data_IF_567643975144
#
_entry.id   IF_567643975144
#
_cell.length_a   1.000
_cell.length_b   1.000
_cell.length_c   1.000
_cell.angle_alpha   90.00
_cell.angle_beta   90.00
_cell.angle_gamma   90.00
#
_symmetry.space_group_name_H-M   'P 1'
#
loop_
_entity.id
_entity.type
_entity.pdbx_description
1 polymer ?
#
# COMPACT_ATOMS: atom_id res chain seq x y z
N UNK A 1 -11.94 30.49 -17.68
CA UNK A 1 -11.92 29.90 -16.03
C UNK A 1 -11.09 28.61 -16.35
N UNK A 2 -9.48 28.56 -15.82
CA UNK A 2 -8.97 27.35 -15.60
C UNK A 2 -9.66 26.07 -14.20
N UNK A 3 -10.07 25.46 -15.13
CA UNK A 3 -10.23 24.18 -13.84
C UNK A 3 -8.86 23.71 -13.26
N UNK A 4 -8.62 24.13 -12.28
CA UNK A 4 -7.66 23.71 -11.12
C UNK A 4 -8.20 22.35 -11.05
N UNK A 5 -6.75 21.37 -11.92
CA UNK A 5 -7.17 19.57 -11.86
C UNK A 5 -5.89 19.39 -10.68
N UNK A 6 -6.90 19.93 -9.27
CA UNK A 6 -6.63 19.04 -8.58
C UNK A 6 -7.10 17.74 -8.03
N UNK A 7 -5.83 16.50 -8.14
CA UNK A 7 -5.81 15.26 -8.13
C UNK A 7 -6.60 15.53 -6.31
N UNK A 8 -7.82 14.26 -6.91
CA UNK A 8 -7.88 14.45 -5.39
C UNK A 8 -7.33 13.47 -4.55
N UNK A 9 -7.29 13.10 -3.51
CA UNK A 9 -6.91 12.50 -2.42
C UNK A 9 -7.34 10.86 -2.83
N UNK A 10 -6.28 9.59 -2.83
CA UNK A 10 -6.86 8.89 -3.32
C UNK A 10 -7.76 8.00 -2.92
N UNK A 11 -8.26 8.05 -1.27
CA UNK A 11 -9.52 7.69 -0.48
C UNK A 11 -10.11 8.14 -1.14
N UNK A 12 -10.83 9.40 -1.83
CA UNK A 12 -11.78 10.27 -2.36
C UNK A 12 -11.98 9.46 -3.92
N UNK A 13 -11.23 9.06 -4.26
CA UNK A 13 -10.77 8.77 -5.73
C UNK A 13 -11.45 7.02 -5.72
N UNK A 14 -11.08 6.54 -4.92
CA UNK A 14 -11.35 4.98 -4.18
C UNK A 14 -12.59 4.68 -4.03
N UNK A 15 -13.35 5.60 -2.95
CA UNK A 15 -14.69 5.79 -3.25
C UNK A 15 -15.59 6.28 -4.55
N UNK A 16 -14.98 6.69 -5.50
CA UNK A 16 -15.81 7.11 -6.47
C UNK A 16 -16.79 6.12 -7.53
N UNK A 17 -15.74 5.24 -7.56
CA UNK A 17 -15.71 4.47 -8.69
C UNK A 17 -15.78 2.71 -8.93
N UNK A 18 -16.26 1.90 -9.88
CA UNK A 18 -15.73 0.39 -9.62
C UNK A 18 -14.22 0.21 -9.37
N UNK A 19 -13.95 -0.25 -8.02
CA UNK A 19 -12.49 -0.46 -7.73
C UNK A 19 -12.81 -2.06 -7.26
N UNK A 20 -11.87 -2.71 -7.46
CA UNK A 20 -11.40 -4.19 -7.54
C UNK A 20 -11.91 -4.50 -6.39
N UNK A 21 -12.48 -5.79 -6.02
CA UNK A 21 -12.45 -5.94 -4.53
C UNK A 21 -11.33 -6.03 -3.62
N UNK A 22 -10.36 -6.15 -3.76
CA UNK A 22 -8.91 -5.61 -3.36
C UNK A 22 -8.22 -4.48 -3.49
N UNK A 23 -8.04 -3.63 -3.20
CA UNK A 23 -6.38 -2.78 -3.22
C UNK A 23 -5.29 -3.35 -2.24
N UNK A 24 -4.48 -3.14 -3.36
CA UNK A 24 -3.00 -3.62 -2.78
C UNK A 24 -2.12 -2.02 -2.70
N UNK A 25 -1.51 -2.26 -1.58
CA UNK A 25 -0.62 -1.36 -1.48
C UNK A 25 0.85 -1.33 -0.69
N UNK A 26 1.92 -1.04 -1.24
CA UNK A 26 3.12 -0.97 -0.65
C UNK A 26 3.08 -0.30 0.87
N UNK A 27 4.53 -0.42 1.70
CA UNK A 27 4.35 0.18 2.75
C UNK A 27 4.44 1.80 2.57
N UNK A 28 3.18 2.13 2.97
CA UNK A 28 2.20 3.76 2.65
C UNK A 28 1.97 4.10 3.83
N UNK A 29 1.97 5.21 4.28
CA UNK A 29 1.51 6.18 5.06
C UNK A 29 -0.31 5.89 4.96
N UNK A 30 -0.79 5.70 3.64
CA UNK A 30 -2.04 5.40 2.63
C UNK A 30 -2.93 4.43 3.72
N UNK A 31 -2.27 2.97 4.06
CA UNK A 31 -2.14 2.20 4.65
C UNK A 31 -3.14 2.25 5.90
N UNK A 32 -3.00 3.65 6.33
CA UNK A 32 -3.50 4.05 7.40
C UNK A 32 -5.49 4.80 7.04
N UNK A 33 -5.34 4.98 6.34
CA UNK A 33 -6.41 6.15 5.73
C UNK A 33 -7.54 5.38 4.89
N UNK A 34 -6.76 4.41 4.23
CA UNK A 34 -8.00 3.60 3.18
C UNK A 34 -8.78 2.73 3.73
N UNK A 35 -8.52 1.75 4.56
CA UNK A 35 -9.58 1.34 5.26
C UNK A 35 -10.55 1.94 5.71
N UNK A 36 -10.38 3.14 6.42
CA UNK A 36 -11.14 4.09 7.13
C UNK A 36 -11.92 4.37 5.99
N UNK A 37 -11.50 5.27 5.18
CA UNK A 37 -12.13 5.76 3.69
C UNK A 37 -12.97 4.64 3.25
N UNK A 38 -12.91 3.12 3.03
CA UNK A 38 -13.59 2.17 2.24
C UNK A 38 -13.88 1.16 2.99
N UNK A 39 -14.21 1.89 4.09
CA UNK A 39 -15.58 1.29 5.13
C UNK A 39 -16.67 1.23 4.25
N UNK A 40 -17.42 -0.03 5.12
CA UNK A 40 -18.83 -0.32 4.13
C UNK A 40 -18.96 -0.70 2.97
N UNK A 41 -17.61 -0.45 1.63
CA UNK A 41 -17.81 -0.64 0.30
C UNK A 41 -17.77 -2.14 0.15
N UNK A 42 -17.07 -2.95 0.91
CA UNK A 42 -17.05 -4.30 0.96
C UNK A 42 -15.31 -4.77 0.10
N UNK A 43 -14.62 -3.27 -0.30
CA UNK A 43 -13.25 -3.49 -0.50
C UNK A 43 -12.29 -3.66 0.62
N UNK A 44 -11.50 -4.88 0.32
CA UNK A 44 -9.98 -5.40 0.88
C UNK A 44 -8.79 -4.08 0.56
N UNK A 45 -8.54 -3.84 1.67
CA UNK A 45 -7.07 -3.23 1.65
C UNK A 45 -5.85 -4.42 2.13
N UNK A 46 -5.01 -4.28 1.52
CA UNK A 46 -4.09 -6.00 1.57
C UNK A 46 -2.62 -4.90 1.75
N UNK A 47 -1.32 -5.47 2.11
CA UNK A 47 -0.49 -4.61 2.52
C UNK A 47 0.71 -5.57 1.56
N UNK A 48 1.08 -5.34 0.56
CA UNK A 48 2.00 -6.25 -0.26
C UNK A 48 3.57 -5.79 0.25
N UNK A 49 4.04 -6.41 0.96
CA UNK A 49 5.67 -6.32 1.67
C UNK A 49 7.02 -6.18 0.48
N UNK A 50 7.98 -5.72 0.23
CA UNK A 50 8.58 -5.11 -0.72
C UNK A 50 9.72 -6.26 -0.59
N UNK A 51 10.40 -6.53 -1.51
CA UNK A 51 11.74 -6.86 -1.41
C UNK A 51 12.80 -6.03 -0.62
N UNK A 52 13.81 -6.62 0.38
CA UNK A 52 14.62 -5.68 0.57
C UNK A 52 15.73 -5.12 -0.07
N UNK A 53 15.90 -6.18 -1.26
CA UNK A 53 16.90 -5.68 -2.05
C UNK A 53 16.60 -4.41 -3.37
N UNK A 54 15.46 -4.25 -3.06
CA UNK A 54 14.84 -2.77 -3.54
C UNK A 54 15.17 -2.02 -2.96
N UNK A 55 15.73 -1.76 -2.06
CA UNK A 55 16.62 -0.30 -1.29
C UNK A 55 17.79 -0.54 -1.72
N UNK A 56 18.06 0.90 -1.44
CA UNK A 56 19.36 0.84 -2.72
C UNK A 56 20.39 1.38 -1.78
N UNK A 57 21.62 1.50 -2.40
CA UNK A 57 22.99 0.92 -1.26
C UNK A 57 22.87 2.06 -0.38
N UNK A 58 21.90 3.39 -1.09
CA UNK A 58 22.28 4.85 -0.13
C UNK A 58 21.47 5.11 0.49
N UNK A 59 20.39 3.67 1.13
CA UNK A 59 19.75 3.61 1.32
C UNK A 59 19.86 3.08 3.05
N UNK A 60 19.20 4.53 4.28
CA UNK A 60 19.50 4.63 5.33
C UNK A 60 19.14 3.42 6.02
N UNK A 61 19.81 2.68 7.08
CA UNK A 61 19.63 1.20 7.55
C UNK A 61 17.76 1.53 8.55
N UNK A 62 17.60 3.18 8.73
CA UNK A 62 16.21 3.31 9.37
C UNK A 62 15.70 3.39 8.07
N UNK A 63 15.87 3.54 6.60
CA UNK A 63 14.14 3.05 5.86
C UNK A 63 13.46 1.61 5.75
N UNK A 64 14.76 0.88 6.42
CA UNK A 64 13.72 -0.39 6.39
C UNK A 64 12.59 -0.72 7.52
N UNK A 65 13.71 -0.46 8.44
CA UNK A 65 12.66 0.12 9.72
C UNK A 65 11.71 0.93 10.01
N UNK A 66 11.57 1.95 9.02
CA UNK A 66 10.39 3.18 8.56
C UNK A 66 9.20 2.11 7.86
N UNK A 67 9.56 1.77 7.06
CA UNK A 67 8.83 1.10 6.44
C UNK A 67 8.08 -0.48 6.84
N UNK A 68 8.90 -1.08 7.35
CA UNK A 68 8.16 -2.46 8.52
C UNK A 68 7.23 -1.82 9.45
N UNK A 69 8.04 -0.13 10.11
CA UNK A 69 6.69 0.33 11.06
C UNK A 69 5.23 1.14 10.53
N UNK A 70 5.27 1.07 9.08
CA UNK A 70 4.20 2.23 8.91
C UNK A 70 3.21 0.80 8.34
N UNK A 71 4.04 -0.38 7.97
CA UNK A 71 2.69 -1.80 8.15
C UNK A 71 2.21 -2.11 9.00
N UNK A 72 3.60 -2.78 9.94
CA UNK A 72 3.04 -3.25 11.51
C UNK A 72 1.97 -2.21 12.14
N UNK A 73 1.78 -1.34 12.40
CA UNK A 73 0.38 -0.70 12.81
C UNK A 73 -0.22 -0.60 11.96
N UNK A 74 -0.76 -0.85 10.62
CA UNK A 74 -1.79 -0.24 10.25
C UNK A 74 -2.24 -1.70 10.10
N UNK A 75 -1.50 -3.28 9.98
CA UNK A 75 -1.93 -4.79 10.06
C UNK A 75 -3.14 -4.97 11.09
N UNK A 76 -1.89 -4.24 12.21
CA UNK A 76 -2.51 -4.59 13.68
C UNK A 76 -3.66 -3.77 14.03
N UNK A 77 -3.78 -2.54 13.54
CA UNK A 77 -4.94 -1.41 14.00
C UNK A 77 -6.29 -2.30 13.21
N UNK A 78 -5.91 -2.33 11.73
CA UNK A 78 -6.76 -2.30 10.49
C UNK A 78 -7.47 -4.04 10.26
N UNK A 79 -6.86 -5.06 10.78
CA UNK A 79 -6.41 -6.80 10.56
C UNK A 79 -5.75 -6.93 9.06
N UNK A 80 -5.45 -6.17 8.47
CA UNK A 80 -4.93 -6.29 7.49
C UNK A 80 -4.11 -7.25 6.86
N UNK A 81 -4.47 -8.12 5.32
CA UNK A 81 -3.95 -9.30 4.98
C UNK A 81 -2.76 -8.64 4.30
N UNK A 82 -1.59 -9.71 4.43
CA UNK A 82 -0.29 -9.24 4.12
C UNK A 82 -0.32 -10.53 2.70
N UNK A 83 0.97 -9.38 1.97
CA UNK A 83 1.20 -10.25 0.25
C UNK A 83 2.58 -10.29 0.28
N UNK A 84 3.29 -10.92 0.26
CA UNK A 84 4.78 -11.65 0.16
C UNK A 84 4.67 -10.81 -1.79
N UNK A 85 5.55 -10.41 -1.94
CA UNK A 85 6.18 -10.37 -3.53
C UNK A 85 6.55 -11.60 -3.96
N UNK A 86 6.23 -11.91 -5.00
CA UNK A 86 6.32 -13.36 -5.43
C UNK A 86 8.24 -13.12 -5.63
N UNK A 87 9.20 -13.60 -5.31
CA UNK A 87 10.59 -14.13 -6.04
C UNK A 87 10.42 -14.26 -7.46
N UNK A 88 11.24 -13.73 -8.10
CA UNK A 88 11.26 -13.75 -9.90
C UNK A 88 11.99 -15.84 -9.79
N UNK A 89 11.04 -16.27 -10.26
CA UNK A 89 12.46 -17.80 -10.09
C UNK A 89 13.54 -17.72 -11.22
N UNK A 90 14.52 -17.85 -10.75
CA UNK A 90 15.74 -17.94 -11.74
C UNK A 90 16.05 -18.63 -12.85
N UNK A 91 16.20 -17.73 -14.20
CA UNK A 91 15.69 -18.21 -14.99
C UNK A 91 16.23 -19.87 -15.53
N UNK A 92 15.29 -20.55 -16.09
CA UNK A 92 15.39 -22.48 -15.98
C UNK A 92 16.93 -22.39 -17.15
N UNK A 93 17.94 -22.84 -17.58
CA UNK A 93 18.86 -22.68 -18.31
C UNK A 93 18.68 -24.39 -19.26
#
# INVERSE_FOLDING_TARGET
>A
MARRTFSLPLELIARRGPIGRTVLSFPSPVVHTLPLALAGTGVRVAVCDIDPNWLTDTASPRAQGFLSGATGRARDVHRLATVSPAQPSPPQT
#
